data_IF_922755774456
#
_entry.id   IF_922755774456
#
_cell.length_a   1.000
_cell.length_b   1.000
_cell.length_c   1.000
_cell.angle_alpha   90.00
_cell.angle_beta   90.00
_cell.angle_gamma   90.00
#
_symmetry.space_group_name_H-M   'P 1'
#
loop_
_entity.id
_entity.type
_entity.pdbx_description
1 polymer ?
#
# COMPACT_ATOMS: atom_id res chain seq x y z
N UNK A 1 5.87 7.46 9.61
CA UNK A 1 7.18 6.70 9.99
C UNK A 1 8.26 7.37 9.16
N UNK A 2 9.49 6.66 9.58
CA UNK A 2 10.86 7.31 9.54
C UNK A 2 11.42 6.23 8.69
N UNK A 3 11.83 6.41 7.43
CA UNK A 3 11.70 5.59 6.61
C UNK A 3 13.74 5.72 7.26
N UNK A 4 14.81 4.86 7.25
CA UNK A 4 15.94 4.84 8.29
C UNK A 4 16.86 4.57 7.23
N UNK A 5 18.27 4.93 6.97
CA UNK A 5 19.34 4.02 6.52
C UNK A 5 19.49 3.20 6.31
N UNK A 6 18.98 1.83 7.01
CA UNK A 6 19.46 0.74 7.11
C UNK A 6 18.31 0.10 6.00
N UNK A 7 17.02 0.97 6.28
CA UNK A 7 16.00 0.31 5.41
C UNK A 7 15.77 0.71 3.84
N UNK A 8 16.57 1.92 3.72
CA UNK A 8 17.05 1.98 2.08
C UNK A 8 18.38 1.20 1.39
N UNK A 9 18.99 1.03 2.74
CA UNK A 9 20.07 0.10 2.27
C UNK A 9 20.14 -1.15 1.38
N UNK A 10 18.78 -2.09 1.64
CA UNK A 10 18.92 -2.98 0.93
C UNK A 10 18.12 -2.84 -0.79
N UNK A 11 17.98 -1.41 -0.97
CA UNK A 11 17.77 -0.96 -2.16
C UNK A 11 18.81 -0.69 -3.23
N UNK A 12 20.13 -0.73 -2.42
CA UNK A 12 20.74 -0.68 -3.36
C UNK A 12 21.52 -1.44 -4.45
N UNK A 13 21.37 -2.61 -4.54
CA UNK A 13 21.18 -3.62 -5.80
C UNK A 13 20.22 -3.35 -6.70
N UNK A 14 20.32 -3.92 -8.22
CA UNK A 14 19.76 -3.99 -8.81
C UNK A 14 18.51 -4.82 -9.01
N UNK A 15 16.92 -4.60 -8.30
CA UNK A 15 16.18 -5.12 -8.28
C UNK A 15 15.17 -5.15 -9.24
N UNK A 16 14.11 -6.14 -9.49
CA UNK A 16 13.19 -5.55 -10.45
C UNK A 16 12.31 -4.43 -10.02
N UNK A 17 11.67 -3.85 -10.88
CA UNK A 17 11.19 -2.10 -10.45
C UNK A 17 10.07 -2.44 -9.92
N UNK A 18 9.02 -3.69 -10.25
CA UNK A 18 7.91 -4.35 -9.41
C UNK A 18 8.20 -4.35 -8.26
N UNK A 19 9.19 -4.88 -8.24
CA UNK A 19 9.74 -5.58 -6.42
C UNK A 19 10.24 -3.60 -5.28
N UNK A 20 10.75 -3.23 -6.25
CA UNK A 20 10.95 -1.38 -5.41
C UNK A 20 9.69 -1.20 -5.56
N UNK A 21 7.97 -0.88 -6.40
CA UNK A 21 7.42 -0.57 -6.22
C UNK A 21 6.74 -0.84 -5.42
N UNK A 22 6.27 -2.53 -5.17
CA UNK A 22 5.59 -3.03 -4.49
C UNK A 22 5.76 -3.18 -3.17
N UNK A 23 7.62 -3.22 -3.08
CA UNK A 23 7.89 -2.65 -1.09
C UNK A 23 8.35 -1.28 -1.08
N UNK A 24 9.02 -0.77 -1.19
CA UNK A 24 9.69 0.85 -1.47
C UNK A 24 8.26 2.35 -1.42
N UNK A 25 8.04 1.81 -2.73
CA UNK A 25 7.25 2.38 -3.91
C UNK A 25 5.78 2.52 -3.04
N UNK A 26 5.04 1.25 -2.34
CA UNK A 26 3.77 1.00 -1.72
C UNK A 26 4.00 1.88 -0.14
N UNK A 27 5.24 1.65 0.77
CA UNK A 27 5.68 2.51 1.80
C UNK A 27 5.69 3.60 2.00
N UNK A 28 6.39 4.26 0.55
CA UNK A 28 6.47 5.97 0.37
C UNK A 28 4.77 6.38 -0.15
N UNK A 29 3.86 5.76 -0.69
CA UNK A 29 2.46 6.43 -1.09
C UNK A 29 1.82 5.99 0.17
N UNK A 30 1.80 4.78 1.00
CA UNK A 30 1.64 4.76 2.09
C UNK A 30 1.13 6.07 3.11
N UNK A 31 2.59 6.55 3.42
CA UNK A 31 3.08 7.64 4.10
C UNK A 31 2.26 9.08 3.30
N UNK A 32 1.97 9.22 1.89
CA UNK A 32 1.68 9.99 1.35
C UNK A 32 0.11 10.34 1.74
N UNK A 33 -0.42 8.76 1.60
CA UNK A 33 -1.81 8.77 1.76
C UNK A 33 -2.33 9.27 3.44
N UNK A 34 -1.46 8.72 4.27
CA UNK A 34 -1.46 9.51 5.65
C UNK A 34 -1.49 10.84 5.60
N UNK A 35 -1.21 11.98 5.20
CA UNK A 35 -1.19 12.69 4.72
C UNK A 35 -2.42 13.32 4.25
N UNK A 36 -3.22 12.86 3.60
CA UNK A 36 -4.89 12.93 2.95
C UNK A 36 -6.03 12.29 3.83
N UNK A 37 -5.06 11.66 4.85
CA UNK A 37 -6.41 10.53 5.89
C UNK A 37 -7.87 11.25 5.94
N UNK A 38 -8.54 10.16 6.21
CA UNK A 38 -10.23 10.51 6.73
C UNK A 38 -10.78 11.58 7.36
N UNK A 39 -9.69 10.89 8.29
CA UNK A 39 -10.57 11.72 10.14
C UNK A 39 -8.89 12.31 10.17
N UNK A 40 -7.93 11.94 10.45
CA UNK A 40 -6.62 12.72 10.85
C UNK A 40 -6.39 14.00 10.66
N UNK A 41 -6.37 14.68 12.15
CA UNK A 41 -5.70 15.99 12.04
C UNK A 41 -3.87 16.40 12.08
N UNK A 42 -3.45 17.45 11.38
CA UNK A 42 -4.30 18.54 11.38
C UNK A 42 -5.65 18.38 9.64
N UNK A 43 -5.14 17.56 8.75
CA UNK A 43 -5.72 17.42 7.85
C UNK A 43 -6.90 17.84 7.58
N UNK A 44 -7.88 17.22 8.70
CA UNK A 44 -9.56 17.49 9.00
C UNK A 44 -9.83 18.59 9.34
N UNK A 45 -8.77 19.82 9.72
CA UNK A 45 -8.95 20.93 10.24
C UNK A 45 -8.76 21.95 8.95
N UNK A 46 -7.93 21.44 7.62
CA UNK A 46 -7.46 23.10 6.85
C UNK A 46 -8.51 22.01 5.80
N UNK A 47 -8.94 20.86 5.22
CA UNK A 47 -9.61 20.56 4.27
C UNK A 47 -11.20 20.70 4.45
N UNK A 48 -12.18 21.23 3.77
CA UNK A 48 -13.12 21.30 4.07
C UNK A 48 -14.24 20.46 3.52
N UNK A 49 -13.61 19.54 3.10
CA UNK A 49 -14.55 17.72 2.55
C UNK A 49 -14.74 17.07 3.58
N UNK A 50 -14.48 17.16 5.20
CA UNK A 50 -14.95 15.85 5.45
C UNK A 50 -16.12 15.41 6.12
N UNK A 51 -16.94 16.57 5.65
CA UNK A 51 -18.40 16.59 5.90
C UNK A 51 -19.11 16.21 4.42
N UNK A 52 -18.23 16.26 3.47
CA UNK A 52 -19.33 15.61 1.78
C UNK A 52 -19.29 14.44 2.31
N UNK A 53 -20.60 13.77 2.05
CA UNK A 53 -21.50 12.84 1.67
C UNK A 53 -20.39 11.79 1.22
N UNK A 54 -19.46 11.65 0.37
CA UNK A 54 -18.60 10.94 -0.30
C UNK A 54 -17.55 10.25 0.84
N UNK A 55 -16.99 11.63 1.72
CA UNK A 55 -16.01 10.99 2.68
C UNK A 55 -16.74 10.00 3.67
N UNK A 56 -17.96 10.57 4.04
CA UNK A 56 -18.24 9.73 5.15
C UNK A 56 -18.37 8.25 4.72
N UNK A 57 -18.91 8.04 3.40
CA UNK A 57 -18.88 6.70 2.57
C UNK A 57 -17.88 6.14 2.73
N UNK A 58 -17.38 6.49 2.31
CA UNK A 58 -15.74 5.95 2.02
C UNK A 58 -14.90 5.34 3.18
N UNK A 59 -15.41 6.05 4.33
CA UNK A 59 -14.85 6.27 5.99
C UNK A 59 -15.74 4.83 6.29
N UNK A 60 -17.04 4.64 6.00
CA UNK A 60 -17.61 3.78 6.53
C UNK A 60 -17.43 2.39 5.88
N UNK A 61 -17.05 2.47 4.65
CA UNK A 61 -16.66 1.30 3.59
C UNK A 61 -15.10 0.43 4.02
N UNK A 62 -14.36 1.63 4.82
CA UNK A 62 -13.09 1.02 5.31
C UNK A 62 -13.46 0.08 6.63
N UNK A 63 -14.47 1.01 7.42
CA UNK A 63 -14.49 0.50 8.72
C UNK A 63 -15.60 -0.95 9.08
N UNK A 64 -16.65 -1.03 7.68
CA UNK A 64 -17.31 -2.08 7.43
C UNK A 64 -15.97 -3.54 6.86
N UNK A 65 -15.49 -2.95 6.15
CA UNK A 65 -14.63 -4.03 5.35
C UNK A 65 -13.57 -4.47 6.72
N UNK A 66 -12.70 -3.59 7.53
CA UNK A 66 -11.83 -4.44 8.13
C UNK A 66 -12.66 -4.94 9.47
N UNK A 67 -13.64 -4.68 9.66
CA UNK A 67 -14.91 -5.45 11.15
C UNK A 67 -15.05 -6.31 10.30
N UNK A 68 -15.14 -6.47 8.82
CA UNK A 68 -15.59 -8.10 8.21
C UNK A 68 -14.72 -9.41 8.63
N UNK A 69 -13.41 -8.94 9.26
CA UNK A 69 -12.33 -10.01 8.93
C UNK A 69 -12.83 -10.81 10.31
N UNK A 70 -12.63 -11.77 10.20
CA UNK A 70 -12.57 -13.13 11.01
C UNK A 70 -11.25 -14.21 11.29
N UNK A 71 -10.78 -13.76 12.70
CA UNK A 71 -9.58 -15.03 13.21
C UNK A 71 -10.07 -15.84 14.16
N UNK A 72 -10.14 -17.04 13.71
CA UNK A 72 -10.64 -18.05 14.88
C UNK A 72 -9.36 -18.05 15.85
N UNK A 73 -9.41 -17.63 16.93
CA UNK A 73 -8.41 -17.98 17.91
C UNK A 73 -9.03 -19.61 18.33
N UNK A 74 -7.94 -21.15 18.06
CA UNK A 74 -8.06 -22.03 18.63
C UNK A 74 -7.35 -21.82 20.32
N UNK A 75 -7.92 -21.90 21.06
CA UNK A 75 -7.65 -22.00 23.13
C UNK A 75 -8.14 -23.35 23.40
N UNK A 76 -7.01 -23.77 23.95
CA UNK A 76 -7.60 -25.33 24.47
C UNK A 76 -9.29 -25.24 24.97
N UNK A 77 -9.87 -26.00 24.48
CA UNK A 77 -11.43 -26.35 24.34
C UNK A 77 -12.47 -25.05 23.82
N UNK A 78 -12.04 -24.51 23.44
CA UNK A 78 -12.64 -23.01 23.17
C UNK A 78 -12.05 -22.14 21.73
N UNK A 79 -13.24 -22.02 20.80
CA UNK A 79 -12.94 -21.47 19.43
C UNK A 79 -13.54 -20.30 20.03
N UNK A 80 -12.26 -19.10 19.79
CA UNK A 80 -13.41 -17.77 20.16
C UNK A 80 -13.06 -17.08 18.79
N UNK A 81 -13.91 -15.94 18.30
CA UNK A 81 -13.84 -15.37 16.79
C UNK A 81 -12.97 -14.05 17.67
N UNK A 82 -11.59 -13.77 16.77
CA UNK A 82 -11.72 -12.35 16.77
C UNK A 82 -12.03 -11.74 15.81
N UNK A 83 -12.06 -9.98 15.72
CA UNK A 83 -12.72 -9.28 14.96
C UNK A 83 -12.10 -7.96 15.10
N UNK A 84 -10.83 -7.49 14.15
CA UNK A 84 -10.83 -6.35 14.47
C UNK A 84 -11.61 -5.18 14.74
N UNK A 85 -10.77 -4.59 15.43
CA UNK A 85 -12.31 -3.28 14.90
C UNK A 85 -12.44 -1.64 14.63
N UNK A 86 -12.93 -2.11 13.25
CA UNK A 86 -12.78 -1.33 11.52
C UNK A 86 -12.44 0.07 11.94
N UNK A 87 -12.84 0.55 12.71
CA UNK A 87 -12.72 2.37 13.40
C UNK A 87 -11.17 2.78 13.46
N UNK A 88 -10.63 2.03 14.46
CA UNK A 88 -9.44 2.08 14.37
C UNK A 88 -8.26 1.42 13.31
N UNK A 89 -8.79 0.67 12.33
CA UNK A 89 -7.50 0.34 11.22
C UNK A 89 -8.17 1.11 9.77
N UNK A 90 -9.35 1.94 9.86
CA UNK A 90 -9.55 2.78 8.65
C UNK A 90 -8.59 3.52 7.76
N UNK A 91 -7.84 4.14 8.96
CA UNK A 91 -7.24 5.20 8.58
C UNK A 91 -5.80 4.64 7.95
N UNK A 92 -4.70 3.89 8.51
CA UNK A 92 -4.34 2.44 8.02
C UNK A 92 -4.16 2.24 7.08
N UNK A 93 -5.76 1.35 7.26
CA UNK A 93 -6.27 0.54 5.54
C UNK A 93 -6.33 1.04 4.54
N UNK A 94 -6.73 2.90 4.73
CA UNK A 94 -6.95 3.46 3.83
C UNK A 94 -6.03 4.02 3.09
N UNK A 95 -4.61 4.17 3.73
CA UNK A 95 -3.41 4.34 3.58
C UNK A 95 -2.61 3.18 2.78
N UNK A 96 -2.91 2.22 3.50
CA UNK A 96 -2.55 1.15 2.67
C UNK A 96 -3.18 0.21 1.15
N UNK A 97 -4.32 0.42 1.29
CA UNK A 97 -5.32 0.28 0.17
C UNK A 97 -4.82 1.16 -1.28
N UNK A 98 -5.42 2.46 -0.80
CA UNK A 98 -4.86 3.40 -1.89
C UNK A 98 -3.51 4.11 -2.17
N UNK A 99 -2.27 3.91 -1.16
CA UNK A 99 -1.12 3.61 -1.15
C UNK A 99 -0.26 2.57 -2.60
N UNK A 100 -0.89 1.11 -2.02
CA UNK A 100 -0.98 0.43 -2.73
C UNK A 100 -1.44 0.65 -4.40
N UNK A 101 -2.29 0.95 -4.44
CA UNK A 101 -3.27 1.39 -6.39
C UNK A 101 -2.84 2.59 -6.41
N UNK A 102 -2.11 3.58 -5.89
CA UNK A 102 -1.18 4.81 -6.45
C UNK A 102 0.05 3.91 -7.23
N UNK A 103 0.85 3.51 -6.19
CA UNK A 103 2.60 2.57 -6.34
C UNK A 103 2.38 1.46 -7.53
N UNK A 104 0.90 0.62 -7.61
CA UNK A 104 0.80 -0.22 -8.83
C UNK A 104 0.74 0.86 -10.17
N UNK A 105 0.33 1.66 -10.02
CA UNK A 105 -0.36 2.59 -11.46
C UNK A 105 0.80 3.63 -11.81
N UNK A 106 1.76 3.78 -10.49
CA UNK A 106 3.01 4.21 -10.94
C UNK A 106 3.89 3.02 -12.05
N UNK A 107 4.18 2.09 -11.48
CA UNK A 107 4.68 0.48 -11.78
C UNK A 107 4.21 0.39 -13.52
N UNK A 108 2.85 0.28 -13.46
CA UNK A 108 2.51 0.23 -14.65
C UNK A 108 2.63 1.07 -15.76
N UNK A 109 3.26 2.42 -15.87
CA UNK A 109 3.52 3.99 -16.38
C UNK A 109 4.56 3.27 -16.60
N UNK A 110 5.41 3.06 -16.07
CA UNK A 110 6.76 2.70 -15.94
C UNK A 110 7.34 1.53 -17.08
N UNK A 111 6.48 0.22 -16.68
CA UNK A 111 6.54 -0.57 -17.88
C UNK A 111 5.87 -0.56 -19.01
N UNK A 112 5.35 0.54 -19.35
CA UNK A 112 4.61 1.24 -20.56
C UNK A 112 5.11 1.97 -21.48
N UNK A 113 6.28 2.89 -20.44
CA UNK A 113 7.26 3.40 -21.33
C UNK A 113 8.15 3.18 -21.31
N UNK A 114 8.77 1.73 -20.49
CA UNK A 114 9.91 1.01 -20.84
C UNK A 114 9.64 0.20 -22.24
N UNK A 115 8.14 -0.59 -22.21
CA UNK A 115 8.26 -1.11 -23.57
C UNK A 115 8.22 -0.55 -24.90
N UNK A 116 7.85 0.92 -24.80
CA UNK A 116 7.95 1.87 -25.94
C UNK A 116 9.25 1.68 -26.29
N UNK A 117 10.35 1.70 -25.23
CA UNK A 117 12.53 2.04 -25.31
C UNK A 117 13.12 1.03 -25.54
N UNK A 118 12.55 -0.34 -25.10
CA UNK A 118 13.09 -1.81 -24.33
C UNK A 118 13.86 -2.25 -26.33
N UNK A 119 13.86 -1.19 -27.03
CA UNK A 119 14.50 -1.95 -28.53
C UNK A 119 16.25 -1.50 -28.03
N UNK A 120 16.32 -1.38 -27.10
CA UNK A 120 17.70 -0.71 -27.29
C UNK A 120 17.99 -0.77 -25.42
N UNK A 121 19.19 -2.20 -25.19
CA UNK A 121 20.20 -2.30 -24.64
C UNK A 121 19.98 -3.56 -23.28
N UNK A 122 20.97 -4.45 -23.69
CA UNK A 122 21.09 -5.77 -22.32
C UNK A 122 22.34 -5.45 -21.89
N UNK A 123 21.73 -4.97 -20.25
CA UNK A 123 22.73 -4.79 -19.28
C UNK A 123 22.73 -5.75 -17.99
N UNK A 124 23.50 -6.68 -17.61
CA UNK A 124 23.83 -7.70 -16.64
C UNK A 124 22.45 -7.12 -15.18
N UNK A 125 21.45 -8.20 -15.22
CA UNK A 125 20.39 -7.56 -14.18
C UNK A 125 20.94 -8.83 -13.50
N UNK A 126 20.70 -8.97 -11.59
CA UNK A 126 20.50 -10.41 -11.22
C UNK A 126 19.29 -10.64 -11.81
N UNK A 127 19.61 -12.09 -12.09
CA UNK A 127 18.55 -13.11 -12.72
C UNK A 127 17.44 -13.40 -11.79
N UNK A 128 16.13 -12.61 -11.75
CA UNK A 128 15.07 -12.72 -10.92
C UNK A 128 14.08 -13.13 -12.01
N UNK A 129 14.45 -14.37 -12.50
CA UNK A 129 13.39 -14.69 -13.60
C UNK A 129 12.13 -15.77 -12.95
N UNK A 130 12.01 -16.06 -11.81
CA UNK A 130 11.61 -17.04 -10.79
C UNK A 130 10.06 -16.46 -11.04
N UNK A 131 9.76 -14.59 -10.97
CA UNK A 131 8.52 -14.51 -10.87
C UNK A 131 8.49 -13.26 -12.43
N UNK A 132 7.26 -13.04 -12.96
CA UNK A 132 6.72 -11.56 -13.88
C UNK A 132 6.65 -10.52 -13.14
N UNK A 133 7.33 -9.16 -13.28
CA UNK A 133 6.88 -7.66 -13.32
C UNK A 133 5.79 -7.81 -12.33
N UNK A 134 4.58 -8.41 -12.23
CA UNK A 134 3.20 -8.47 -11.93
C UNK A 134 3.10 -9.01 -10.46
N UNK A 135 3.86 -10.58 -10.28
CA UNK A 135 3.91 -11.72 -9.33
C UNK A 135 5.01 -10.96 -8.07
N UNK A 136 6.10 -9.87 -8.71
CA UNK A 136 7.06 -8.90 -7.66
C UNK A 136 6.40 -8.16 -6.76
N UNK A 137 5.50 -7.51 -7.43
CA UNK A 137 4.67 -6.29 -7.20
C UNK A 137 3.23 -6.85 -6.01
#
# INVERSE_FOLDING_TARGET
MIITRAFIHIYKDQYPQSFIYGSIGVIIAHELFHSLGLLRKPFREHFSFHHATGIKNVTQCYDDYYSSFALLEATEGDTTVLRPDGRSKLEEGFADVEGARIAFRALQRILETRSARSKRSSTRQLHFDLFDEFEWF
#
